data_IF_445894116604
#
_entry.id   IF_445894116604
#
_cell.length_a   1.000
_cell.length_b   1.000
_cell.length_c   1.000
_cell.angle_alpha   90.00
_cell.angle_beta   90.00
_cell.angle_gamma   90.00
#
_symmetry.space_group_name_H-M   'P 1'
#
loop_
_entity.id
_entity.type
_entity.pdbx_description
1 polymer ?
#
# COMPACT_ATOMS: atom_id res chain seq x y z
N UNK A 1 17.81 -14.82 12.64
CA UNK A 1 18.04 -13.30 13.79
C UNK A 1 16.55 -12.35 13.61
N UNK A 2 16.02 -12.37 14.70
CA UNK A 2 14.81 -11.39 15.28
C UNK A 2 14.88 -10.42 15.76
N UNK A 3 14.93 -9.19 14.72
CA UNK A 3 15.25 -8.00 15.90
C UNK A 3 13.38 -7.77 16.76
N UNK A 4 14.10 -7.27 18.09
CA UNK A 4 13.24 -7.38 18.49
C UNK A 4 13.08 -5.60 18.35
N UNK A 5 11.82 -5.35 17.83
CA UNK A 5 11.13 -4.21 18.21
C UNK A 5 10.51 -3.52 19.06
N UNK A 6 11.66 -2.88 20.25
CA UNK A 6 11.37 -2.69 21.62
C UNK A 6 12.03 -1.30 21.79
N UNK A 7 11.82 -0.30 20.72
CA UNK A 7 11.88 1.10 21.00
C UNK A 7 10.63 1.41 22.06
N UNK A 8 10.71 0.94 23.64
CA UNK A 8 9.72 1.35 24.48
C UNK A 8 9.39 3.29 25.00
N UNK A 9 8.26 3.27 23.98
CA UNK A 9 8.04 4.80 23.32
C UNK A 9 7.30 5.10 22.13
N UNK A 10 7.34 4.55 21.12
CA UNK A 10 6.77 4.16 19.87
C UNK A 10 5.26 3.22 20.03
N UNK A 11 4.93 2.42 20.44
CA UNK A 11 4.16 1.91 21.38
C UNK A 11 3.05 2.79 21.76
N UNK A 12 2.95 3.19 22.40
CA UNK A 12 2.28 4.59 22.99
C UNK A 12 1.37 5.04 22.14
N UNK A 13 2.13 5.70 20.65
CA UNK A 13 1.38 6.07 19.42
C UNK A 13 0.89 5.23 18.31
N UNK A 14 0.98 4.24 18.74
CA UNK A 14 0.28 2.77 18.05
C UNK A 14 -1.18 2.23 18.89
N UNK A 15 -1.43 2.98 20.02
CA UNK A 15 -2.77 2.75 20.29
C UNK A 15 -3.70 3.65 20.36
N UNK A 16 -4.58 3.07 18.82
CA UNK A 16 -5.63 3.25 17.70
C UNK A 16 -6.02 4.54 18.80
N UNK A 17 -6.09 5.90 18.46
CA UNK A 17 -7.27 6.41 18.96
C UNK A 17 -8.49 6.12 18.74
N UNK A 18 -9.63 6.52 19.48
CA UNK A 18 -10.47 6.70 19.09
C UNK A 18 -11.04 7.94 17.80
N UNK A 19 -11.45 7.33 17.04
CA UNK A 19 -11.39 8.08 15.34
C UNK A 19 -12.52 8.57 15.99
N UNK A 20 -12.40 9.89 16.48
CA UNK A 20 -12.93 11.37 16.99
C UNK A 20 -13.39 11.93 15.29
N UNK A 21 -14.10 11.50 14.44
CA UNK A 21 -14.61 12.06 13.37
C UNK A 21 -15.20 13.30 13.36
N UNK A 22 -14.91 13.63 14.24
CA UNK A 22 -14.71 15.55 14.98
C UNK A 22 -13.85 16.28 15.52
N UNK A 23 -12.46 16.05 15.98
CA UNK A 23 -11.42 16.40 16.02
C UNK A 23 -11.23 17.52 15.34
N UNK A 24 -11.42 18.53 15.66
CA UNK A 24 -11.49 20.09 15.14
C UNK A 24 -9.74 20.05 14.40
N UNK A 25 -9.75 19.90 12.95
CA UNK A 25 -8.23 19.54 12.45
C UNK A 25 -7.38 20.88 12.03
N UNK A 26 -8.45 22.32 12.69
CA UNK A 26 -7.59 23.28 12.97
C UNK A 26 -6.80 23.77 13.63
N UNK A 27 -7.13 22.99 15.02
CA UNK A 27 -6.26 22.85 16.22
C UNK A 27 -4.73 22.98 16.07
N UNK A 28 -4.55 24.03 16.38
CA UNK A 28 -2.71 23.96 16.60
C UNK A 28 -1.75 22.41 17.48
N UNK A 29 -2.46 21.78 17.98
CA UNK A 29 -2.48 20.20 18.38
C UNK A 29 -2.42 19.31 17.64
N UNK A 30 -3.96 19.45 16.77
CA UNK A 30 -3.59 18.46 15.41
C UNK A 30 -2.50 18.79 14.37
N UNK A 31 -2.77 19.81 14.13
CA UNK A 31 -1.33 20.44 13.15
C UNK A 31 0.19 19.74 13.62
N UNK A 32 0.55 19.83 14.81
CA UNK A 32 1.49 19.34 15.34
C UNK A 32 1.61 18.08 15.32
N UNK A 33 0.63 17.11 15.64
CA UNK A 33 0.53 16.03 15.85
C UNK A 33 0.58 14.98 13.99
N UNK A 34 0.09 15.92 13.48
CA UNK A 34 0.27 15.64 11.37
C UNK A 34 1.30 15.53 11.25
N UNK A 35 1.70 16.96 11.93
CA UNK A 35 3.45 16.93 11.32
C UNK A 35 4.29 15.99 12.31
N UNK A 36 4.20 15.80 12.96
CA UNK A 36 4.93 14.79 13.95
C UNK A 36 4.51 13.19 13.40
N UNK A 37 3.54 12.86 12.88
CA UNK A 37 2.97 11.76 12.01
C UNK A 37 3.47 11.43 10.64
N UNK A 38 3.89 12.57 9.93
CA UNK A 38 4.12 12.62 8.69
C UNK A 38 6.35 12.37 9.01
N UNK A 39 6.37 12.92 10.02
CA UNK A 39 7.89 12.78 10.22
C UNK A 39 7.97 11.65 10.22
N UNK A 40 7.26 10.69 11.58
CA UNK A 40 7.57 8.79 11.83
C UNK A 40 7.61 8.62 10.50
N UNK A 41 6.55 8.84 9.50
CA UNK A 41 6.12 7.96 8.08
C UNK A 41 7.00 8.13 7.18
N UNK A 42 8.07 9.24 6.97
CA UNK A 42 9.20 9.59 6.51
C UNK A 42 9.94 8.87 6.79
N UNK A 43 10.20 8.73 8.08
CA UNK A 43 11.38 8.43 8.66
C UNK A 43 11.26 6.78 8.63
N UNK A 44 10.50 5.93 8.57
CA UNK A 44 10.22 4.42 8.23
C UNK A 44 10.23 3.91 6.81
N UNK A 45 9.75 4.96 5.92
CA UNK A 45 9.73 4.29 4.27
C UNK A 45 11.67 4.42 3.91
N UNK A 46 11.65 3.20 3.32
CA UNK A 46 12.98 3.29 2.79
C UNK A 46 13.68 4.22 1.44
N UNK A 47 14.83 4.80 2.06
CA UNK A 47 15.30 6.05 1.09
C UNK A 47 14.54 5.90 -0.60
N UNK A 48 15.07 4.32 -0.94
CA UNK A 48 14.50 4.31 -2.51
C UNK A 48 12.82 4.96 -2.36
N UNK A 49 12.18 4.96 -1.53
CA UNK A 49 10.69 4.85 -1.66
C UNK A 49 9.87 6.55 -0.62
N UNK A 50 10.76 7.24 -0.24
CA UNK A 50 10.64 8.70 -0.05
C UNK A 50 10.32 9.86 -1.08
N UNK A 51 10.99 9.42 -2.63
CA UNK A 51 10.17 10.12 -3.54
C UNK A 51 9.05 10.18 -4.10
N UNK A 52 8.58 8.73 -3.16
CA UNK A 52 6.60 8.89 -3.64
C UNK A 52 6.03 10.13 -2.83
N UNK A 53 6.41 10.47 -1.72
CA UNK A 53 6.04 10.91 -0.54
C UNK A 53 6.37 12.57 -0.22
N UNK A 54 7.74 13.01 -1.39
CA UNK A 54 8.24 14.06 -1.38
C UNK A 54 7.02 15.35 -1.29
N UNK A 55 5.70 14.97 -1.88
CA UNK A 55 5.02 16.08 -1.83
C UNK A 55 3.91 16.12 -0.90
N UNK A 56 3.77 15.49 0.18
CA UNK A 56 3.09 15.35 0.84
C UNK A 56 3.39 16.03 2.05
N UNK A 57 2.00 16.99 2.41
CA UNK A 57 2.08 17.71 3.67
C UNK A 57 1.48 17.68 4.71
N UNK A 58 0.86 16.32 4.53
CA UNK A 58 0.30 16.06 5.97
C UNK A 58 0.43 14.51 6.03
N UNK A 59 0.07 13.94 7.38
CA UNK A 59 0.37 12.57 7.24
C UNK A 59 -0.77 11.46 6.31
N UNK A 60 -1.58 12.25 6.28
CA UNK A 60 -2.53 11.48 5.71
C UNK A 60 -2.63 11.44 4.46
N UNK A 61 -1.98 12.38 3.70
CA UNK A 61 -1.24 12.66 2.26
C UNK A 61 -0.46 11.59 1.90
N UNK A 62 1.19 11.70 2.56
CA UNK A 62 1.81 10.52 2.93
C UNK A 62 1.18 8.97 2.40
N UNK A 63 0.25 8.90 3.14
CA UNK A 63 0.09 7.67 3.71
C UNK A 63 -0.66 7.33 2.49
N UNK A 64 -1.85 8.02 1.66
CA UNK A 64 -2.25 8.11 0.48
C UNK A 64 -1.76 7.89 -0.91
N UNK A 65 -0.60 8.67 -1.03
CA UNK A 65 0.52 8.27 -2.16
C UNK A 65 1.06 6.85 -1.77
N UNK A 66 2.20 6.70 -0.81
CA UNK A 66 2.11 5.14 -0.92
C UNK A 66 1.11 4.17 -1.16
N UNK A 67 -0.25 4.72 -0.47
CA UNK A 67 -1.57 3.15 -0.74
C UNK A 67 -1.86 3.19 -2.31
N UNK A 68 -1.54 4.49 -2.96
CA UNK A 68 -1.78 4.20 -4.27
C UNK A 68 -0.52 3.85 -5.20
N UNK A 69 0.86 3.52 -4.96
CA UNK A 69 1.93 3.02 -5.36
C UNK A 69 1.86 1.75 -5.03
N UNK A 70 1.43 1.09 -3.96
CA UNK A 70 1.65 -0.32 -3.26
C UNK A 70 0.16 -1.29 -3.49
N UNK A 71 -1.11 -0.15 -3.44
CA UNK A 71 -2.09 -1.43 -3.71
C UNK A 71 -2.39 -2.26 -4.83
N UNK A 72 -2.74 -3.54 -4.60
CA UNK A 72 -2.66 -4.51 -5.71
C UNK A 72 -3.55 -3.61 -6.95
N UNK A 73 -5.08 -3.03 -6.42
CA UNK A 73 -6.07 -2.66 -7.51
C UNK A 73 -6.17 -1.13 -8.06
N UNK A 74 -4.80 -0.58 -8.22
CA UNK A 74 -4.70 0.51 -9.22
C UNK A 74 -4.65 0.55 -10.51
N UNK A 75 -5.06 1.57 -10.95
CA UNK A 75 -5.45 1.47 -12.86
C UNK A 75 -4.42 1.03 -13.45
N UNK A 76 -2.81 1.19 -12.54
CA UNK A 76 -1.69 0.80 -13.66
C UNK A 76 -1.58 -0.78 -13.25
N UNK A 77 -2.10 -1.60 -12.38
CA UNK A 77 -2.13 -3.26 -12.33
C UNK A 77 -2.82 -3.89 -12.72
N UNK A 78 -4.34 -3.01 -12.86
CA UNK A 78 -5.20 -3.64 -13.69
C UNK A 78 -4.88 -3.87 -14.90
N UNK A 79 -4.07 -2.57 -15.41
CA UNK A 79 -4.05 -2.91 -17.37
C UNK A 79 -2.97 -3.90 -17.17
N UNK A 80 -1.75 -3.87 -16.28
CA UNK A 80 -0.67 -4.81 -16.21
C UNK A 80 -1.36 -5.91 -16.63
N UNK A 81 -2.39 -6.69 -15.65
CA UNK A 81 -2.77 -7.82 -15.34
C UNK A 81 -3.68 -8.08 -16.30
N UNK A 82 -4.71 -7.26 -16.98
CA UNK A 82 -5.81 -7.46 -18.08
C UNK A 82 -4.22 -7.97 -19.12
N UNK A 83 -3.32 -7.04 -19.35
CA UNK A 83 -2.88 -7.20 -20.88
C UNK A 83 -1.77 -8.58 -20.40
N UNK A 84 -0.70 -8.59 -19.35
CA UNK A 84 -0.73 -10.13 -19.33
C UNK A 84 -1.84 -11.47 -19.23
N UNK A 85 -3.32 -11.52 -19.44
CA UNK A 85 -4.29 -12.31 -19.24
C UNK A 85 -4.50 -12.39 -20.80
N UNK A 86 -4.63 -11.56 -21.70
CA UNK A 86 -4.64 -11.45 -23.01
C UNK A 86 -3.51 -11.69 -23.86
N UNK A 87 -2.15 -11.99 -23.66
CA UNK A 87 -1.04 -12.07 -24.41
C UNK A 87 -1.00 -13.36 -23.70
N UNK A 88 -1.67 -14.29 -22.47
CA UNK A 88 -1.35 -15.37 -21.88
C UNK A 88 -1.25 -16.57 -23.22
N UNK A 89 -0.27 -17.08 -23.56
CA UNK A 89 -0.64 -18.45 -24.44
C UNK A 89 0.33 -19.55 -23.74
N UNK A 90 0.17 -20.37 -24.49
CA UNK A 90 0.80 -21.52 -23.59
C UNK A 90 2.57 -21.61 -24.74
N UNK A 91 3.88 -21.61 -23.79
CA UNK A 91 4.56 -21.82 -24.61
C UNK A 91 5.09 -23.61 -24.74
N UNK A 92 5.86 -22.97 -26.01
CA UNK A 92 6.22 -24.81 -26.08
C UNK A 92 7.36 -24.97 -25.26
N UNK A 93 7.40 -26.81 -24.99
CA UNK A 93 8.32 -27.20 -23.78
C UNK A 93 8.36 -27.05 -22.59
N UNK A 94 7.21 -26.34 -22.31
CA UNK A 94 6.68 -26.31 -20.72
C UNK A 94 5.39 -27.08 -20.50
N UNK A 95 5.56 -28.34 -18.99
CA UNK A 95 4.50 -28.33 -18.88
C UNK A 95 3.00 -28.26 -18.65
N UNK A 96 2.37 -28.96 -19.28
CA UNK A 96 0.66 -28.37 -19.19
C UNK A 96 0.26 -27.54 -17.87
N UNK A 97 0.61 -28.47 -16.86
CA UNK A 97 0.49 -28.41 -15.06
C UNK A 97 1.20 -26.78 -14.94
N UNK A 98 2.16 -26.59 -15.72
CA UNK A 98 2.75 -25.13 -14.82
C UNK A 98 2.46 -24.40 -15.77
N UNK A 99 1.70 -24.19 -16.78
CA UNK A 99 0.92 -23.44 -17.69
C UNK A 99 -0.84 -23.05 -16.80
N UNK A 100 -1.35 -24.07 -16.55
CA UNK A 100 -2.66 -24.50 -15.49
C UNK A 100 -2.29 -23.36 -14.08
N UNK A 101 -1.66 -23.63 -13.68
CA UNK A 101 -0.86 -22.52 -12.22
C UNK A 101 -0.43 -21.44 -12.55
N UNK A 102 -0.01 -21.28 -13.38
CA UNK A 102 0.58 -19.82 -13.96
C UNK A 102 -0.66 -18.71 -14.16
N UNK A 103 -1.86 -19.47 -15.13
CA UNK A 103 -2.80 -19.05 -15.31
C UNK A 103 -3.46 -18.78 -13.97
N UNK A 104 -3.70 -20.10 -12.86
CA UNK A 104 -4.54 -19.67 -11.99
C UNK A 104 -4.06 -18.11 -10.95
N UNK A 105 -2.61 -18.18 -10.82
CA UNK A 105 -1.89 -17.40 -9.99
C UNK A 105 -2.86 -16.04 -10.89
N UNK A 106 -2.79 -15.82 -12.05
CA UNK A 106 -3.05 -14.73 -12.96
C UNK A 106 -4.78 -14.65 -12.40
N UNK A 107 -5.20 -15.49 -12.78
CA UNK A 107 -6.82 -15.32 -11.81
C UNK A 107 -7.40 -14.77 -10.95
N UNK A 108 -6.22 -15.15 -10.38
CA UNK A 108 -6.34 -14.72 -9.07
C UNK A 108 -6.33 -13.51 -8.44
N UNK A 109 -4.84 -12.35 -9.49
CA UNK A 109 -4.64 -11.72 -9.43
C UNK A 109 -5.54 -10.53 -9.74
N UNK A 110 -6.28 -10.90 -10.65
CA UNK A 110 -7.73 -10.80 -11.49
C UNK A 110 -9.08 -10.15 -10.37
N UNK A 111 -8.77 -11.33 -9.52
CA UNK A 111 -10.20 -11.20 -8.73
C UNK A 111 -10.13 -10.37 -7.65
N UNK A 112 -8.80 -10.39 -7.00
CA UNK A 112 -8.18 -9.54 -5.84
C UNK A 112 -8.26 -8.14 -6.31
N UNK A 113 -8.12 -7.66 -8.13
CA UNK A 113 -8.41 -6.35 -8.31
C UNK A 113 -9.53 -5.93 -8.87
N UNK A 114 -10.67 -7.20 -9.20
CA UNK A 114 -11.96 -6.73 -9.59
C UNK A 114 -12.90 -6.92 -8.58
N UNK A 115 -13.11 -7.22 -6.86
CA UNK A 115 -13.53 -7.13 -5.98
C UNK A 115 -13.48 -6.30 -5.29
N UNK A 116 -12.34 -4.91 -5.26
CA UNK A 116 -12.29 -3.69 -5.02
C UNK A 116 -13.15 -2.49 -5.36
N UNK A 117 -12.93 -3.24 -6.64
CA UNK A 117 -14.20 -2.05 -7.88
C UNK A 117 -15.40 -2.18 -7.82
N UNK A 118 -16.02 -3.04 -6.85
CA UNK A 118 -17.53 -3.03 -6.66
C UNK A 118 -17.97 -2.76 -5.58
N UNK A 119 -17.20 -1.71 -4.62
CA UNK A 119 -16.94 -1.25 -3.44
C UNK A 119 -16.98 0.55 -4.05
#
# INVERSE_FOLDING_TARGET
>A
MRMKLSRKGVLAHIIKPEFDALSDRSTVQWKTNDLKALGVIAGDVSLTYQVYIRGATTAADSWRMLEEQFKRNTLKNRLVVTKKLFNFKTESGTQFAVHVDQFKELVIQMKTIARVAAK
#
